data_IF_151710577984
#
_entry.id   IF_151710577984
#
_cell.length_a   1.000
_cell.length_b   1.000
_cell.length_c   1.000
_cell.angle_alpha   90.00
_cell.angle_beta   90.00
_cell.angle_gamma   90.00
#
_symmetry.space_group_name_H-M   'P 1'
#
loop_
_entity.id
_entity.type
_entity.pdbx_description
1 polymer ?
#
# COMPACT_ATOMS: atom_id res chain seq x y z
N UNK A 1 12.76 7.92 24.14
CA UNK A 1 13.89 8.76 24.39
C UNK A 1 15.50 7.60 23.73
N UNK A 2 16.50 8.18 22.73
CA UNK A 2 17.62 7.55 22.55
C UNK A 2 17.72 6.15 23.25
N UNK A 3 17.72 6.70 24.80
CA UNK A 3 18.05 5.41 25.72
C UNK A 3 17.10 4.29 25.64
N UNK A 4 15.73 4.13 25.43
CA UNK A 4 15.18 3.70 25.67
C UNK A 4 15.40 1.59 24.53
N UNK A 5 16.25 0.77 25.30
CA UNK A 5 16.42 0.01 25.47
C UNK A 5 15.53 -1.12 24.61
N UNK A 6 14.24 -1.13 24.47
CA UNK A 6 12.94 -1.57 24.17
C UNK A 6 12.36 -1.05 22.45
N UNK A 7 13.79 -0.10 22.02
CA UNK A 7 13.31 0.64 20.68
C UNK A 7 14.34 -0.27 19.96
N UNK A 8 14.10 -1.33 19.18
CA UNK A 8 14.40 -2.24 18.14
C UNK A 8 13.65 -2.17 16.67
N UNK A 9 14.60 -2.21 15.77
CA UNK A 9 13.60 -1.86 14.54
C UNK A 9 14.90 -1.58 13.69
N UNK A 10 14.69 -1.80 11.77
CA UNK A 10 15.55 -1.42 11.29
C UNK A 10 14.81 -0.15 10.03
N UNK A 11 15.28 0.61 9.96
CA UNK A 11 15.06 1.37 8.70
C UNK A 11 16.18 1.86 7.68
N UNK A 12 15.48 1.40 6.53
CA UNK A 12 16.00 1.27 5.01
C UNK A 12 15.67 2.18 3.83
N UNK A 13 16.18 2.94 3.44
CA UNK A 13 15.75 3.25 1.90
C UNK A 13 15.96 2.41 1.07
N UNK A 14 15.22 2.37 -0.11
CA UNK A 14 15.37 1.58 -1.19
C UNK A 14 15.53 2.93 -2.61
N UNK A 15 16.70 2.92 -2.95
CA UNK A 15 17.16 3.59 -4.20
C UNK A 15 16.51 3.12 -5.36
N UNK A 16 15.23 3.71 -6.26
CA UNK A 16 14.90 3.02 -7.22
C UNK A 16 15.18 3.06 -8.18
N UNK A 17 16.17 4.10 -8.95
CA UNK A 17 17.06 4.50 -9.83
C UNK A 17 18.11 4.77 -9.89
N UNK A 18 19.59 4.82 -10.87
CA UNK A 18 20.83 5.44 -10.53
C UNK A 18 20.59 7.00 -11.30
N UNK A 19 19.11 7.28 -12.32
CA UNK A 19 18.69 8.36 -12.37
C UNK A 19 18.28 9.37 -11.70
N UNK A 20 18.93 10.68 -11.01
CA UNK A 20 18.42 11.38 -10.29
C UNK A 20 17.12 11.98 -10.82
N UNK A 21 16.70 12.24 -12.17
CA UNK A 21 15.50 13.06 -12.35
C UNK A 21 14.28 12.49 -12.73
N UNK A 22 14.57 11.17 -12.78
CA UNK A 22 13.20 10.22 -12.85
C UNK A 22 12.60 9.96 -12.08
N UNK A 23 11.19 9.71 -12.06
CA UNK A 23 10.02 9.43 -10.95
C UNK A 23 10.17 8.02 -11.14
N UNK A 24 9.55 7.13 -10.23
CA UNK A 24 9.68 6.08 -10.34
C UNK A 24 8.21 5.89 -11.56
N UNK A 25 7.11 6.55 -11.62
CA UNK A 25 6.13 6.58 -12.51
C UNK A 25 6.76 6.38 -14.10
N UNK A 26 7.41 7.10 -14.26
CA UNK A 26 8.73 6.56 -15.64
C UNK A 26 9.48 5.84 -15.65
N UNK A 27 9.58 4.87 -14.85
CA UNK A 27 10.29 3.72 -14.74
C UNK A 27 9.53 2.73 -15.69
N UNK A 28 10.59 1.67 -16.64
CA UNK A 28 9.60 0.71 -17.70
C UNK A 28 9.13 -0.43 -16.06
N UNK A 29 8.60 -1.34 -16.61
CA UNK A 29 7.84 -2.35 -15.94
C UNK A 29 8.52 -2.94 -15.26
N UNK A 30 9.20 -3.86 -16.00
CA UNK A 30 10.67 -4.58 -15.83
C UNK A 30 11.27 -3.97 -14.46
N UNK A 31 11.62 -2.49 -14.71
CA UNK A 31 12.05 -2.12 -13.22
C UNK A 31 11.03 -1.94 -12.02
N UNK A 32 9.52 -1.68 -12.36
CA UNK A 32 8.71 -1.75 -11.11
C UNK A 32 8.77 -3.42 -10.19
N UNK A 33 9.02 -4.38 -11.45
CA UNK A 33 9.11 -5.43 -10.93
C UNK A 33 10.12 -6.13 -9.84
N UNK A 34 11.57 -5.28 -10.90
CA UNK A 34 12.98 -5.48 -9.92
C UNK A 34 12.43 -4.60 -8.32
N UNK A 35 12.26 -3.28 -8.64
CA UNK A 35 11.86 -2.73 -7.11
C UNK A 35 10.44 -3.66 -5.99
N UNK A 36 9.72 -4.23 -6.40
CA UNK A 36 9.28 -5.42 -5.94
C UNK A 36 9.70 -6.52 -5.37
N UNK A 37 10.51 -7.10 -6.18
CA UNK A 37 11.82 -7.77 -5.87
C UNK A 37 12.79 -8.10 -4.75
N UNK A 38 12.94 -6.50 -5.10
CA UNK A 38 13.95 -6.10 -4.25
C UNK A 38 12.99 -5.88 -2.50
N UNK A 39 11.86 -5.26 -2.57
CA UNK A 39 10.81 -5.44 -1.08
C UNK A 39 10.69 -6.61 -0.50
N UNK A 40 10.73 -7.75 -1.36
CA UNK A 40 10.41 -9.16 -1.44
C UNK A 40 11.64 -9.89 -0.49
N UNK A 41 13.08 -9.48 -0.98
CA UNK A 41 14.03 -9.39 -0.43
C UNK A 41 14.40 -9.14 0.59
N UNK A 42 14.06 -8.39 0.74
CA UNK A 42 14.19 -7.73 2.24
C UNK A 42 12.84 -7.99 3.21
N UNK A 43 12.06 -7.96 3.15
CA UNK A 43 11.00 -8.44 3.87
C UNK A 43 11.59 -10.26 4.13
N UNK A 44 11.56 -10.95 3.28
CA UNK A 44 12.28 -12.10 3.48
C UNK A 44 13.52 -12.29 4.88
N UNK A 45 14.26 -11.13 4.28
CA UNK A 45 15.66 -10.76 5.02
C UNK A 45 15.15 -10.59 6.24
N UNK A 46 14.71 -9.30 6.66
CA UNK A 46 14.21 -9.06 8.14
C UNK A 46 13.28 -10.04 8.82
N UNK A 47 12.30 -10.69 7.85
CA UNK A 47 11.57 -11.73 8.87
C UNK A 47 12.78 -12.99 9.53
N UNK A 48 13.48 -12.82 8.86
CA UNK A 48 14.48 -13.97 10.01
C UNK A 48 14.92 -13.71 11.24
N UNK A 49 14.38 -12.47 11.62
CA UNK A 49 14.64 -11.76 12.95
C UNK A 49 13.73 -11.71 13.82
N UNK A 50 13.53 -12.87 14.66
CA UNK A 50 12.36 -13.23 15.87
C UNK A 50 11.89 -11.65 16.32
N UNK A 51 12.59 -10.63 16.75
CA UNK A 51 12.27 -9.60 17.37
C UNK A 51 11.40 -8.88 16.11
N UNK A 52 11.33 -8.99 15.02
CA UNK A 52 10.76 -7.88 14.34
C UNK A 52 9.31 -8.34 14.33
N UNK A 53 8.10 -7.84 14.72
CA UNK A 53 7.17 -8.07 14.35
C UNK A 53 5.89 -7.21 13.21
N UNK A 54 6.50 -6.32 12.87
CA UNK A 54 6.23 -5.44 11.98
C UNK A 54 6.81 -5.12 10.54
N UNK A 55 6.78 -4.92 9.55
CA UNK A 55 7.45 -4.31 8.81
C UNK A 55 6.12 -3.78 7.53
N UNK A 56 6.58 -2.42 7.14
CA UNK A 56 6.10 -1.99 6.25
C UNK A 56 7.07 -0.91 5.48
N UNK A 57 6.90 -1.34 4.24
CA UNK A 57 7.26 -0.96 2.98
C UNK A 57 6.21 0.43 2.15
N UNK A 58 6.72 1.45 2.63
CA UNK A 58 6.11 2.45 1.91
C UNK A 58 6.74 3.67 1.03
N UNK A 59 6.53 4.41 0.06
CA UNK A 59 7.25 5.35 -0.57
C UNK A 59 5.80 6.99 -0.40
N UNK A 60 6.87 8.00 -0.45
CA UNK A 60 6.88 9.52 -0.02
C UNK A 60 6.86 10.03 -1.40
N UNK A 61 6.08 10.52 -2.36
CA UNK A 61 6.08 11.42 -3.61
C UNK A 61 5.85 12.41 -3.52
N UNK A 62 6.50 13.70 -3.51
CA UNK A 62 6.10 15.04 -3.47
C UNK A 62 5.86 15.88 -2.35
N UNK A 63 6.48 16.69 -1.81
CA UNK A 63 6.54 17.68 -0.72
C UNK A 63 4.81 17.58 0.22
N UNK A 64 3.92 18.10 -0.50
CA UNK A 64 2.64 17.73 0.17
C UNK A 64 2.84 15.70 1.02
N UNK A 65 3.31 14.90 0.39
CA UNK A 65 3.23 14.07 1.07
C UNK A 65 4.40 13.45 1.90
N UNK A 66 5.64 14.62 2.30
CA UNK A 66 6.62 14.22 2.97
C UNK A 66 7.83 13.95 2.44
N UNK A 67 7.93 13.61 1.34
CA UNK A 67 8.78 13.76 0.34
C UNK A 67 10.48 14.69 0.61
N UNK A 68 11.03 14.41 1.42
CA UNK A 68 12.09 15.39 1.82
C UNK A 68 13.58 15.23 0.55
N UNK A 69 13.46 14.33 -0.55
CA UNK A 69 14.31 14.18 -1.24
C UNK A 69 13.48 14.27 -2.67
N UNK A 70 14.15 14.71 -3.21
CA UNK A 70 13.60 14.67 -4.66
C UNK A 70 14.00 13.32 -5.63
N UNK A 71 15.05 12.67 -5.57
CA UNK A 71 15.46 11.87 -5.81
C UNK A 71 14.37 10.40 -5.90
N UNK A 72 13.92 9.51 -6.72
CA UNK A 72 13.26 8.60 -6.50
C UNK A 72 13.78 7.50 -5.41
N UNK A 73 12.93 7.06 -4.79
CA UNK A 73 12.84 6.48 -3.22
C UNK A 73 12.41 5.57 -2.78
N UNK A 74 11.82 4.36 -2.22
CA UNK A 74 11.14 4.52 -1.27
C UNK A 74 11.84 3.72 0.67
N UNK A 75 11.37 3.47 1.54
CA UNK A 75 11.46 3.43 2.58
C UNK A 75 11.11 2.00 2.99
N UNK A 76 11.43 1.11 4.16
CA UNK A 76 11.65 0.01 4.51
C UNK A 76 11.26 0.94 6.44
N UNK A 77 10.47 0.55 7.00
CA UNK A 77 10.62 0.24 8.28
C UNK A 77 10.35 -0.41 8.96
N UNK A 78 11.22 -1.61 9.75
CA UNK A 78 10.34 -2.86 10.43
C UNK A 78 10.43 -2.12 12.30
N UNK A 79 9.75 -3.09 12.81
CA UNK A 79 9.63 -2.66 14.34
C UNK A 79 9.09 -4.24 15.22
N UNK A 80 9.73 -3.89 16.75
CA UNK A 80 9.70 -5.22 17.27
C UNK A 80 8.73 -5.58 17.79
N UNK A 81 7.49 -4.50 17.20
CA UNK A 81 5.80 -4.66 17.75
C UNK A 81 5.35 -4.59 16.97
N UNK A 82 3.81 -4.72 16.59
CA UNK A 82 2.88 -4.22 15.77
C UNK A 82 2.02 -2.98 16.19
N UNK A 83 1.95 -2.10 15.55
CA UNK A 83 1.10 -0.67 15.95
C UNK A 83 -0.25 -0.99 16.62
N UNK A 84 -0.87 -0.50 17.60
CA UNK A 84 -2.10 -1.04 17.99
C UNK A 84 -3.06 -0.26 16.69
N UNK A 85 -3.09 0.37 16.16
CA UNK A 85 -4.33 0.18 15.03
C UNK A 85 -4.04 -0.76 13.47
N UNK A 86 -2.83 -1.39 13.49
CA UNK A 86 -2.96 -2.65 12.78
C UNK A 86 -3.25 -3.85 13.74
N UNK A 87 -3.01 -3.80 14.58
CA UNK A 87 -3.93 -5.13 15.57
C UNK A 87 -5.29 -4.69 15.37
N UNK A 88 -5.64 -3.90 15.59
CA UNK A 88 -7.69 -3.67 15.57
C UNK A 88 -7.98 -4.10 14.39
N UNK A 89 -6.80 -3.57 13.38
CA UNK A 89 -7.39 -3.96 11.92
C UNK A 89 -7.15 -5.46 11.75
N UNK A 90 -6.45 -6.37 12.04
CA UNK A 90 -6.37 -8.13 11.75
C UNK A 90 -7.35 -8.86 13.11
N UNK A 91 -7.55 -7.74 14.33
CA UNK A 91 -8.58 -8.49 15.15
C UNK A 91 -10.18 -8.48 14.15
N UNK A 92 -10.27 -7.58 13.21
CA UNK A 92 -11.86 -7.18 12.99
C UNK A 92 -11.64 -8.03 11.30
N UNK A 93 -10.49 -8.48 10.95
CA UNK A 93 -10.62 -9.38 9.98
C UNK A 93 -10.78 -10.94 10.68
N UNK A 94 -10.32 -11.16 11.77
CA UNK A 94 -10.36 -12.90 12.13
C UNK A 94 -11.62 -12.34 12.64
N UNK A 95 -12.59 -11.61 13.25
CA UNK A 95 -13.88 -11.30 13.64
C UNK A 95 -14.71 -11.85 12.67
N UNK A 96 -14.51 -11.20 11.47
CA UNK A 96 -15.35 -10.85 10.36
C UNK A 96 -15.17 -12.59 9.70
N UNK A 97 -14.11 -13.01 9.54
CA UNK A 97 -13.54 -14.67 9.26
C UNK A 97 -14.36 -15.50 10.40
N UNK A 98 -14.03 -15.71 11.81
CA UNK A 98 -15.24 -16.23 12.31
C UNK A 98 -16.71 -16.11 11.71
N UNK A 99 -17.30 -14.68 11.85
CA UNK A 99 -18.46 -14.79 11.61
C UNK A 99 -19.02 -15.65 10.19
N UNK A 100 -18.07 -14.89 9.01
CA UNK A 100 -18.73 -15.29 7.88
C UNK A 100 -18.10 -16.70 7.27
N UNK A 101 -16.98 -17.22 7.59
CA UNK A 101 -16.76 -18.38 7.29
C UNK A 101 -15.23 -18.02 5.94
N UNK A 102 -15.00 -16.87 5.90
CA UNK A 102 -14.07 -16.78 4.43
C UNK A 102 -13.61 -15.10 4.98
N UNK A 103 -12.36 -14.74 4.07
CA UNK A 103 -11.71 -13.75 4.10
C UNK A 103 -12.25 -12.31 4.10
N UNK A 104 -11.98 -11.15 4.99
CA UNK A 104 -13.04 -9.88 4.27
C UNK A 104 -12.56 -9.71 2.97
N UNK A 105 -11.19 -9.23 2.79
CA UNK A 105 -10.64 -9.15 1.59
C UNK A 105 -10.96 -9.60 0.31
N UNK A 106 -11.01 -11.07 0.16
CA UNK A 106 -11.46 -12.16 -0.61
C UNK A 106 -13.08 -12.34 -1.26
N UNK A 107 -13.76 -11.10 -0.23
CA UNK A 107 -15.11 -11.08 0.08
C UNK A 107 -15.62 -10.00 -1.08
N UNK A 108 -14.76 -8.74 -0.37
CA UNK A 108 -14.34 -7.41 -0.36
C UNK A 108 -13.91 -7.42 -2.10
N UNK A 109 -13.15 -8.30 -2.66
CA UNK A 109 -12.63 -8.06 -3.99
C UNK A 109 -13.91 -8.88 -4.99
N UNK A 110 -14.73 -9.85 -4.73
CA UNK A 110 -15.61 -10.44 -5.84
C UNK A 110 -16.87 -8.82 -5.97
N UNK A 111 -16.84 -8.37 -4.44
CA UNK A 111 -17.96 -7.31 -4.30
C UNK A 111 -17.56 -5.83 -5.05
N UNK A 112 -16.38 -5.62 -4.93
CA UNK A 112 -15.37 -4.17 -5.77
C UNK A 112 -15.22 -4.91 -7.16
N UNK A 113 -14.98 -6.18 -7.75
CA UNK A 113 -14.81 -5.69 -9.05
C UNK A 113 -16.04 -5.67 -9.92
N UNK A 114 -17.39 -5.96 -9.44
CA UNK A 114 -18.68 -6.10 -10.45
C UNK A 114 -19.20 -4.42 -9.80
N UNK A 115 -18.23 -3.46 -9.28
CA UNK A 115 -19.13 -2.24 -8.84
C UNK A 115 -18.22 -1.12 -9.31
N UNK A 116 -18.83 -0.24 -9.20
CA UNK A 116 -18.54 1.39 -9.80
C UNK A 116 -17.06 1.92 -9.33
N UNK A 117 -16.30 1.38 -8.43
CA UNK A 117 -15.67 1.89 -7.93
C UNK A 117 -14.09 0.43 -8.33
N UNK A 118 -14.28 -0.19 -9.17
CA UNK A 118 -13.72 -1.11 -9.70
C UNK A 118 -12.29 -0.11 -10.70
N UNK A 119 -11.08 -0.26 -10.77
CA UNK A 119 -10.21 1.02 -11.51
C UNK A 119 -9.88 -0.50 -12.82
N UNK A 120 -9.24 -1.41 -12.90
CA UNK A 120 -8.80 -2.42 -13.60
C UNK A 120 -8.42 -3.76 -12.77
N UNK A 121 -8.21 -4.98 -13.17
CA UNK A 121 -8.20 -6.35 -12.82
C UNK A 121 -7.34 -7.26 -14.18
N UNK A 122 -6.65 -8.02 -14.31
CA UNK A 122 -6.37 -8.88 -15.14
C UNK A 122 -6.60 -10.40 -13.35
N UNK A 123 -6.19 -11.77 -14.22
CA UNK A 123 -5.75 -13.12 -13.79
C UNK A 123 -5.43 -12.79 -12.35
N UNK A 124 -4.63 -12.23 -11.63
CA UNK A 124 -3.77 -12.09 -10.55
C UNK A 124 -4.09 -11.37 -9.47
N UNK A 125 -4.29 -10.12 -9.98
CA UNK A 125 -4.78 -8.94 -8.88
C UNK A 125 -5.96 -8.11 -9.41
N UNK A 126 -6.56 -7.21 -8.34
CA UNK A 126 -7.83 -5.96 -8.62
C UNK A 126 -7.55 -4.93 -8.12
N UNK A 127 -7.86 -3.89 -9.06
CA UNK A 127 -7.26 -2.06 -8.45
C UNK A 127 -8.85 -1.48 -8.24
N UNK A 128 -9.13 -0.92 -7.33
CA UNK A 128 -10.48 -0.54 -6.72
C UNK A 128 -10.23 0.55 -5.90
N UNK A 129 -10.99 1.49 -6.20
CA UNK A 129 -11.50 2.95 -4.75
C UNK A 129 -11.88 1.91 -4.08
N UNK A 130 -11.70 1.96 -2.42
CA UNK A 130 -12.59 1.72 -1.37
C UNK A 130 -13.72 2.69 -1.04
N UNK A 131 -14.87 1.57 -1.02
CA UNK A 131 -15.84 2.52 -0.73
C UNK A 131 -15.85 3.76 0.51
N UNK A 132 -15.00 3.51 1.85
CA UNK A 132 -14.67 4.43 2.55
C UNK A 132 -13.30 4.76 2.79
N UNK A 133 -13.13 5.78 1.20
CA UNK A 133 -11.92 5.85 0.74
C UNK A 133 -11.38 7.34 1.94
N UNK A 134 -10.74 7.63 2.74
CA UNK A 134 -9.97 8.70 3.73
C UNK A 134 -9.56 9.32 2.39
N UNK A 135 -8.49 9.39 1.55
CA UNK A 135 -7.88 10.45 0.68
C UNK A 135 -8.93 10.42 -0.94
N UNK A 136 -9.01 11.35 -1.31
CA UNK A 136 -8.94 11.84 -2.32
C UNK A 136 -8.90 11.14 -3.33
N UNK A 137 -8.95 10.29 -4.49
CA UNK A 137 -8.28 9.67 -5.47
C UNK A 137 -7.74 8.67 -5.15
N UNK A 138 -8.05 7.40 -3.49
CA UNK A 138 -7.66 6.61 -3.30
C UNK A 138 -7.35 5.45 -3.59
N UNK A 139 -6.61 4.58 -3.51
CA UNK A 139 -7.05 3.39 -4.51
C UNK A 139 -6.44 2.16 -4.02
N UNK A 140 -6.82 0.69 -4.12
CA UNK A 140 -6.11 -0.29 -3.25
C UNK A 140 -5.77 -1.21 -4.67
N UNK A 141 -4.93 -2.23 -4.36
CA UNK A 141 -4.52 -2.90 -5.35
C UNK A 141 -4.37 -4.54 -4.47
N UNK A 142 -4.89 -5.49 -4.78
CA UNK A 142 -4.76 -6.73 -3.73
C UNK A 142 -4.75 -7.81 -4.75
N UNK A 143 -3.78 -8.68 -4.40
CA UNK A 143 -3.86 -10.09 -5.53
C UNK A 143 -5.52 -10.84 -4.64
N UNK A 144 -5.50 -11.72 -5.87
CA UNK A 144 -6.61 -12.23 -5.90
C UNK A 144 -6.70 -13.58 -4.89
N UNK A 145 -5.61 -14.31 -4.72
CA UNK A 145 -4.91 -14.93 -3.72
C UNK A 145 -5.18 -14.63 -2.79
N UNK A 146 -5.52 -15.30 -0.89
CA UNK A 146 -5.28 -15.03 -0.04
C UNK A 146 -3.85 -15.22 0.51
N UNK A 147 -3.04 -14.01 0.37
CA UNK A 147 -1.97 -13.55 0.32
C UNK A 147 -1.41 -12.96 1.84
N UNK A 148 -0.58 -13.39 2.92
CA UNK A 148 -0.88 -12.74 4.20
C UNK A 148 0.26 -11.41 3.50
N UNK A 149 1.81 -11.83 3.22
CA UNK A 149 2.49 -10.74 2.91
C UNK A 149 3.40 -10.81 1.23
N UNK A 150 4.11 -10.03 1.07
CA UNK A 150 4.57 -9.71 -0.48
C UNK A 150 5.37 -11.10 -0.75
N UNK A 151 6.08 -11.87 0.06
CA UNK A 151 7.25 -12.58 0.15
C UNK A 151 6.66 -13.91 -0.63
N UNK A 152 5.11 -14.64 -0.21
CA UNK A 152 4.36 -15.39 -1.28
C UNK A 152 3.87 -15.29 -2.60
N UNK A 153 4.23 -14.09 -2.80
CA UNK A 153 3.54 -13.68 -4.37
C UNK A 153 4.96 -14.56 -4.98
N UNK A 154 3.73 -15.22 -6.23
CA UNK A 154 4.65 -15.80 -7.53
C UNK A 154 4.97 -14.35 -8.66
N UNK A 155 5.64 -15.21 -9.43
CA UNK A 155 6.20 -14.33 -11.08
C UNK A 155 4.84 -13.19 -11.83
N UNK A 156 3.73 -13.67 -11.76
CA UNK A 156 2.50 -13.66 -12.72
C UNK A 156 2.07 -12.33 -11.19
N UNK A 157 1.74 -12.65 -10.08
CA UNK A 157 1.30 -11.78 -9.21
C UNK A 157 2.19 -10.35 -9.40
N UNK A 158 3.24 -11.05 -8.89
CA UNK A 158 4.04 -9.39 -8.43
C UNK A 158 4.27 -8.50 -9.96
N UNK A 159 4.33 -9.27 -11.17
CA UNK A 159 4.02 -8.61 -12.29
C UNK A 159 2.37 -7.57 -12.53
N UNK A 160 2.06 -8.46 -12.43
CA UNK A 160 0.33 -7.94 -11.91
C UNK A 160 0.30 -6.81 -11.34
N UNK A 161 0.65 -6.81 -9.80
CA UNK A 161 0.73 -6.15 -8.98
C UNK A 161 1.52 -4.68 -9.35
N UNK A 162 2.52 -4.97 -9.75
CA UNK A 162 3.58 -3.80 -10.83
C UNK A 162 3.06 -3.36 -11.41
N UNK A 163 2.32 -3.37 -11.96
CA UNK A 163 1.84 -3.06 -13.78
C UNK A 163 0.48 -2.02 -13.42
N UNK A 164 -0.67 -2.39 -12.55
CA UNK A 164 -1.61 -1.88 -11.62
C UNK A 164 -0.95 -0.70 -10.33
N UNK A 165 0.22 -0.79 -9.93
CA UNK A 165 0.69 0.35 -9.78
C UNK A 165 1.20 1.40 -9.98
N UNK A 166 1.89 0.96 -11.37
CA UNK A 166 2.52 1.82 -12.73
C UNK A 166 1.18 2.57 -13.04
N UNK A 167 0.44 1.79 -13.72
CA UNK A 167 -1.09 2.26 -13.79
C UNK A 167 -1.26 3.61 -13.07
N UNK A 168 -1.66 3.15 -12.06
CA UNK A 168 -2.46 4.76 -11.10
C UNK A 168 -0.83 5.99 -10.91
N UNK A 169 -0.27 5.30 -10.63
CA UNK A 169 0.97 6.17 -10.19
C UNK A 169 1.07 7.00 -10.96
N UNK A 170 1.01 6.63 -12.77
CA UNK A 170 1.24 7.40 -13.78
C UNK A 170 0.02 8.29 -14.08
N UNK A 171 -1.40 8.12 -13.98
CA UNK A 171 -2.26 9.00 -14.05
C UNK A 171 -1.98 9.93 -12.90
N UNK A 172 -1.93 9.65 -11.86
CA UNK A 172 -1.85 10.70 -10.31
C UNK A 172 -0.43 11.50 -10.95
N UNK A 173 0.67 11.00 -10.94
CA UNK A 173 1.73 12.30 -12.04
C UNK A 173 2.06 13.10 -12.80
N UNK A 174 0.57 12.71 -13.83
CA UNK A 174 0.26 13.57 -14.94
C UNK A 174 -0.61 14.58 -14.61
N UNK A 175 -1.05 14.94 -12.98
CA UNK A 175 -1.95 16.02 -12.35
C UNK A 175 -0.67 16.18 -11.16
N UNK A 176 0.57 15.77 -11.35
CA UNK A 176 1.15 16.57 -10.03
C UNK A 176 1.23 15.97 -8.95
N UNK A 177 -0.11 15.25 -8.89
CA UNK A 177 -0.71 14.97 -7.55
C UNK A 177 0.67 14.13 -6.47
N UNK A 178 0.86 14.41 -5.50
CA UNK A 178 1.45 13.95 -4.26
C UNK A 178 1.06 12.96 -3.76
N UNK A 179 1.87 11.79 -3.61
CA UNK A 179 0.82 10.70 -2.78
C UNK A 179 1.73 10.06 -1.71
N UNK A 180 0.89 9.10 -0.71
CA UNK A 180 2.07 8.31 -0.07
C UNK A 180 1.31 6.98 -0.72
N UNK A 181 2.07 5.71 -0.65
CA UNK A 181 1.82 4.00 -1.34
C UNK A 181 2.36 3.46 -0.09
N UNK A 182 1.43 2.84 0.40
CA UNK A 182 1.94 1.30 1.52
C UNK A 182 1.44 0.74 1.15
N UNK A 183 2.38 -0.59 1.39
CA UNK A 183 2.10 -2.49 1.74
C UNK A 183 1.81 -2.50 3.08
N UNK A 184 0.75 -2.93 2.73
CA UNK A 184 -0.37 -3.07 4.17
C UNK A 184 0.17 -4.98 4.14
N UNK A 185 0.76 -5.50 4.60
CA UNK A 185 1.21 -6.83 5.09
C UNK A 185 1.37 -7.50 6.62
N UNK A 186 1.42 -8.39 6.60
CA UNK A 186 1.99 -9.57 8.00
C UNK A 186 2.70 -10.57 7.89
N UNK A 187 3.39 -10.36 8.63
CA UNK A 187 4.64 -11.80 9.01
C UNK A 187 4.45 -12.18 9.77
N UNK A 188 3.24 -11.97 10.99
CA UNK A 188 3.28 -13.05 12.07
C UNK A 188 1.76 -13.09 12.01
N UNK A 189 0.93 -12.84 10.94
CA UNK A 189 -0.49 -13.33 11.08
C UNK A 189 -0.92 -13.64 9.20
N UNK A 190 -1.24 -15.22 9.07
CA UNK A 190 -1.41 -15.90 8.29
C UNK A 190 -2.57 -15.72 7.40
N UNK A 191 -3.69 -14.95 8.71
CA UNK A 191 -5.42 -14.48 8.08
C UNK A 191 -5.74 -13.73 7.18
N UNK A 192 -4.05 -12.68 7.66
CA UNK A 192 -4.33 -11.01 6.85
C UNK A 192 -4.13 -11.34 5.25
N UNK A 193 -4.76 -10.05 4.49
CA UNK A 193 -4.85 -10.35 3.13
C UNK A 193 -3.55 -9.32 2.75
N UNK A 194 -2.33 -9.41 2.28
CA UNK A 194 -1.91 -8.66 1.37
C UNK A 194 -2.66 -7.40 0.84
N UNK A 195 -2.11 -6.34 0.62
CA UNK A 195 -2.40 -5.32 -0.15
C UNK A 195 -1.68 -3.92 -0.25
N UNK A 196 -1.63 -3.63 -1.27
CA UNK A 196 -1.17 -2.12 -1.73
C UNK A 196 -1.90 -0.83 -1.34
N UNK A 197 -1.72 0.12 -0.79
CA UNK A 197 -2.38 1.22 -0.48
C UNK A 197 -1.89 2.46 -0.98
N UNK A 198 -2.31 3.65 -2.32
CA UNK A 198 -1.91 4.39 -2.97
C UNK A 198 -2.87 5.32 -2.32
N UNK A 199 -2.30 6.32 -1.41
CA UNK A 199 -3.09 7.86 -0.80
C UNK A 199 -2.89 8.95 -1.27
N UNK A 200 -3.39 9.53 -2.67
CA UNK A 200 -2.81 10.97 -3.05
C UNK A 200 -2.95 11.80 -1.86
N UNK A 201 -1.80 13.21 -1.95
CA UNK A 201 -1.91 14.14 -0.97
C UNK A 201 -2.55 15.40 -2.01
N UNK A 202 -4.04 15.30 -2.20
CA UNK A 202 -4.60 16.66 -2.86
C UNK A 202 -4.55 17.62 -2.07
N UNK A 203 -5.33 17.40 -1.14
CA UNK A 203 -5.83 18.35 0.21
C UNK A 203 -5.18 17.64 1.26
N UNK A 204 -4.50 19.15 1.95
CA UNK A 204 -4.37 19.38 3.44
C UNK A 204 -4.78 19.24 4.40
N UNK A 205 -4.82 17.85 5.21
CA UNK A 205 -5.51 17.95 6.37
C UNK A 205 -5.91 19.09 7.35
N UNK A 206 -6.47 19.47 7.82
CA UNK A 206 -6.59 20.75 8.96
C UNK A 206 -7.42 20.07 10.34
N UNK A 207 -7.54 21.57 11.15
CA UNK A 207 -8.42 21.25 12.53
C UNK A 207 -9.05 19.68 12.95
N UNK A 208 -10.32 19.64 11.32
CA UNK A 208 -11.31 18.72 12.49
C UNK A 208 -10.16 17.43 11.93
N UNK A 209 -9.62 17.54 10.28
CA UNK A 209 -9.66 15.85 10.57
C UNK A 209 -8.11 15.11 11.38
N UNK A 210 -7.34 16.53 11.65
CA UNK A 210 -5.88 16.55 12.84
C UNK A 210 -6.97 16.08 13.90
N UNK A 211 -7.59 17.01 14.54
CA UNK A 211 -8.33 17.16 15.89
C UNK A 211 -9.48 15.92 16.19
N UNK A 212 -10.20 15.65 15.41
CA UNK A 212 -11.17 14.51 15.68
C UNK A 212 -10.92 13.35 15.00
N UNK A 213 -10.05 13.20 13.85
CA UNK A 213 -9.86 12.28 13.04
C UNK A 213 -11.43 11.71 11.98
N UNK A 214 -12.12 12.60 12.19
CA UNK A 214 -13.26 12.65 10.95
C UNK A 214 -12.68 13.44 9.91
N UNK A 215 -12.61 12.61 8.89
CA UNK A 215 -12.30 13.33 7.63
C UNK A 215 -13.27 13.75 6.71
N UNK A 216 -13.30 14.65 5.73
CA UNK A 216 -13.80 15.08 4.84
C UNK A 216 -13.10 14.34 3.21
N UNK A 217 -14.05 13.93 2.93
CA UNK A 217 -13.72 13.41 1.05
C UNK A 217 -14.82 14.12 0.54
N UNK A 218 -13.91 14.99 -0.72
CA UNK A 218 -14.76 15.89 -1.16
C UNK A 218 -14.60 14.99 -2.69
N UNK A 219 -14.44 13.92 -3.26
CA UNK A 219 -14.33 13.15 -4.23
C UNK A 219 -15.41 11.51 -3.88
N UNK A 220 -16.21 11.56 -4.64
CA UNK A 220 -16.65 9.94 -4.65
C UNK A 220 -15.65 8.82 -4.76
N UNK A 221 -15.76 7.72 -3.99
CA UNK A 221 -14.79 6.36 -4.49
C UNK A 221 -15.18 6.90 -6.11
N UNK A 222 -16.78 6.61 -6.55
CA UNK A 222 -16.99 6.38 -7.80
C UNK A 222 -16.45 6.79 -8.81
N UNK A 223 -16.21 8.50 -8.50
CA UNK A 223 -16.11 9.45 -9.22
C UNK A 223 -14.25 8.98 -9.61
N UNK A 224 -13.79 8.41 -8.57
CA UNK A 224 -12.16 8.64 -8.70
C UNK A 224 -12.14 7.52 -9.36
N UNK A 225 -12.63 6.12 -9.45
CA UNK A 225 -12.45 5.08 -10.12
C UNK A 225 -13.29 5.35 -11.67
N UNK A 226 -14.03 6.17 -12.17
CA UNK A 226 -14.06 6.79 -13.38
C UNK A 226 -13.00 7.87 -13.67
N UNK A 227 -12.36 8.01 -12.89
CA UNK A 227 -10.91 8.87 -13.21
C UNK A 227 -9.65 8.21 -14.01
N UNK A 228 -9.59 7.12 -13.22
CA UNK A 228 -8.73 6.33 -13.61
C UNK A 228 -8.56 5.58 -14.55
N UNK A 229 -9.97 4.78 -14.60
CA UNK A 229 -10.68 4.41 -16.10
C UNK A 229 -10.47 5.35 -17.08
N UNK A 230 -10.54 6.46 -17.41
CA UNK A 230 -10.48 7.68 -18.43
C UNK A 230 -9.14 8.02 -18.25
#
# INVERSE_FOLDING_TARGET
>A
TPENKKVYGYQEVVIETPEHYKETGDLPLDHWIAIMESYINRTSELSKDKKIQYILIFKNKGGKAGASLHHAHSQIFAAGFTPPHIINKLTKAQEYRIEHGNCYYCDLIKKEEKGSRFIMADDKAVAFTPYASIYQYEAWIIPRNHLDNITVLDRQEITSMAKMMKYIVTKLNKLEISYNMYLHQSITDKDEHFYIRICPRRSTWAGVEMGSRIIINTVLPEEAAKFYRE
#
